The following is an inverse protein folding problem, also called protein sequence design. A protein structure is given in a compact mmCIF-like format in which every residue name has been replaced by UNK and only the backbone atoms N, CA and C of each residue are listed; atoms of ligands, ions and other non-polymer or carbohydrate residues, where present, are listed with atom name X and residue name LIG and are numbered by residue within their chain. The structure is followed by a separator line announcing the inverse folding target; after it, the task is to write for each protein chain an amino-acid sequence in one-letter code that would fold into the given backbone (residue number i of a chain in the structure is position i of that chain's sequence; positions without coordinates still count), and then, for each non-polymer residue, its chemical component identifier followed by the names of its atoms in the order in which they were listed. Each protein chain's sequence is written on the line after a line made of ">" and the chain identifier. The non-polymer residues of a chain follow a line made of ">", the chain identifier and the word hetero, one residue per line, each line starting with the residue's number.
data_IF_301190404762
#
_entry.id   IF_301190404762
#
_cell.length_a   1.000
_cell.length_b   1.000
_cell.length_c   1.000
_cell.angle_alpha   90.00
_cell.angle_beta   90.00
_cell.angle_gamma   90.00
#
_symmetry.space_group_name_H-M   'P 1'
#
loop_
_entity.id
_entity.type
_entity.pdbx_description
1 polymer ?
#
# COMPACT_ATOMS: atom_id res chain seq x y z
N UNK A 1 3.45 0.56 -12.14
CA UNK A 1 3.07 -0.52 -11.48
C UNK A 1 2.08 -1.21 -12.53
N UNK A 2 0.64 -0.60 -13.31
CA UNK A 2 -0.20 -0.78 -13.81
C UNK A 2 0.31 -1.05 -15.29
N UNK A 3 0.88 -0.11 -15.62
CA UNK A 3 2.01 -0.11 -17.26
C UNK A 3 2.50 -1.49 -17.32
N UNK A 4 3.46 -1.89 -16.35
CA UNK A 4 4.07 -2.85 -15.66
C UNK A 4 3.38 -4.38 -16.16
N UNK A 5 1.96 -3.91 -15.45
CA UNK A 5 1.28 -5.24 -15.44
C UNK A 5 0.62 -5.78 -16.97
N UNK A 6 0.48 -4.64 -17.87
CA UNK A 6 -0.44 -4.53 -18.95
C UNK A 6 1.48 -4.83 -20.31
N UNK A 7 2.31 -4.87 -20.20
CA UNK A 7 3.64 -5.36 -21.03
C UNK A 7 3.89 -7.18 -20.25
N UNK A 8 3.53 -7.16 -18.98
CA UNK A 8 3.89 -8.69 -18.80
C UNK A 8 2.43 -9.30 -19.34
N UNK A 9 1.44 -8.89 -19.24
CA UNK A 9 0.46 -9.72 -19.96
C UNK A 9 0.28 -9.57 -21.40
N UNK A 10 0.78 -8.58 -22.24
CA UNK A 10 0.80 -8.78 -23.68
C UNK A 10 1.99 -9.44 -23.78
N UNK A 11 3.16 -9.47 -23.14
CA UNK A 11 4.42 -10.73 -23.69
C UNK A 11 4.24 -11.82 -22.51
N UNK A 12 3.42 -12.18 -22.59
CA UNK A 12 2.86 -13.54 -21.55
C UNK A 12 4.11 -14.10 -20.59
N UNK A 13 4.68 -13.13 -19.87
CA UNK A 13 5.98 -12.81 -19.32
C UNK A 13 5.16 -12.83 -17.77
N UNK A 14 6.47 -13.05 -16.76
CA UNK A 14 6.28 -12.45 -15.11
C UNK A 14 6.57 -10.98 -15.08
N UNK A 15 6.37 -10.80 -13.83
CA UNK A 15 6.70 -9.71 -13.18
C UNK A 15 6.04 -9.52 -11.68
N UNK A 16 6.24 -8.39 -11.37
CA UNK A 16 6.36 -8.05 -10.02
C UNK A 16 5.49 -6.59 -9.86
N UNK A 17 4.22 -6.43 -8.94
CA UNK A 17 3.08 -5.83 -8.61
C UNK A 17 3.07 -6.00 -7.42
N UNK A 18 2.07 -4.68 -7.12
CA UNK A 18 1.15 -4.19 -5.55
C UNK A 18 0.46 -4.77 -5.75
N UNK A 19 -0.33 -5.36 -5.03
CA UNK A 19 -1.98 -6.32 -5.19
C UNK A 19 -2.96 -5.11 -5.18
N UNK A 20 -2.71 -3.87 -4.41
CA UNK A 20 -3.79 -3.00 -4.85
C UNK A 20 -4.22 -2.72 -6.51
N UNK A 21 -2.36 -2.47 -7.49
CA UNK A 21 -2.68 -2.36 -8.51
C UNK A 21 -2.91 -3.70 -9.42
N UNK A 22 -2.73 -4.63 -9.32
CA UNK A 22 -3.28 -5.82 -9.52
C UNK A 22 -4.83 -6.05 -9.63
N UNK A 23 -5.47 -5.79 -8.29
CA UNK A 23 -6.79 -6.41 -8.36
C UNK A 23 -7.47 -4.75 -8.93
N UNK A 24 -7.09 -3.58 -9.05
CA UNK A 24 -8.01 -3.04 -9.82
C UNK A 24 -7.77 -2.88 -11.47
N UNK A 25 -6.70 -3.92 -11.75
CA UNK A 25 -6.64 -4.01 -13.18
C UNK A 25 -6.98 -5.58 -13.18
N UNK A 26 -7.26 -6.39 -13.09
CA UNK A 26 -7.67 -7.77 -12.95
C UNK A 26 -8.52 -8.63 -13.56
N UNK A 27 -9.78 -7.04 -14.07
CA UNK A 27 -10.56 -7.49 -15.19
C UNK A 27 -9.82 -7.72 -16.28
N UNK A 28 -8.87 -7.10 -16.97
CA UNK A 28 -8.64 -6.31 -18.31
C UNK A 28 -7.13 -7.18 -18.12
N UNK A 29 -6.83 -8.03 -17.20
CA UNK A 29 -5.39 -9.09 -17.00
C UNK A 29 -5.81 -10.64 -17.64
N UNK A 30 -5.14 -11.24 -18.30
CA UNK A 30 -4.86 -12.64 -18.13
C UNK A 30 -3.60 -13.35 -17.05
N UNK A 31 -3.25 -12.36 -16.25
CA UNK A 31 -2.19 -12.70 -15.61
C UNK A 31 -2.58 -13.50 -14.14
N UNK A 32 -2.06 -14.25 -13.54
CA UNK A 32 -2.47 -14.45 -12.33
C UNK A 32 -1.30 -14.70 -11.49
N UNK A 33 -1.92 -14.50 -10.16
CA UNK A 33 -0.64 -14.52 -8.56
C UNK A 33 -0.35 -15.97 -8.71
N UNK A 34 1.24 -16.09 -8.73
CA UNK A 34 1.85 -17.25 -8.50
C UNK A 34 2.47 -17.31 -7.05
N UNK A 35 3.14 -16.21 -6.85
CA UNK A 35 3.31 -15.89 -5.39
C UNK A 35 2.90 -14.94 -4.51
N UNK A 36 2.49 -14.77 -3.23
CA UNK A 36 2.25 -13.57 -2.92
C UNK A 36 2.06 -14.17 -1.09
N UNK A 37 2.15 -13.72 -0.62
CA UNK A 37 2.57 -13.67 1.35
C UNK A 37 3.83 -13.84 1.57
N UNK A 38 4.97 -14.33 0.95
CA UNK A 38 6.17 -14.19 1.29
C UNK A 38 6.10 -13.15 2.34
N UNK A 39 7.65 -12.82 3.52
CA UNK A 39 7.81 -11.93 3.93
C UNK A 39 8.90 -11.04 2.66
N UNK A 40 9.57 -11.25 2.04
CA UNK A 40 10.65 -10.98 1.17
C UNK A 40 9.20 -10.03 0.20
N UNK A 41 8.38 -10.12 0.04
CA UNK A 41 7.35 -9.27 -0.95
C UNK A 41 6.95 -8.12 0.19
N UNK A 42 7.01 -8.07 1.07
CA UNK A 42 6.52 -6.98 2.16
C UNK A 42 6.64 -5.64 1.30
N UNK A 43 5.29 -5.20 1.29
CA UNK A 43 5.44 -3.77 0.81
C UNK A 43 5.08 -2.43 1.87
N UNK A 44 5.87 -2.31 3.20
CA UNK A 44 5.50 -1.29 4.10
C UNK A 44 5.18 -0.11 4.02
N UNK A 45 4.28 0.52 4.47
CA UNK A 45 4.44 1.65 3.74
C UNK A 45 4.18 2.83 4.92
N UNK A 46 5.07 3.75 4.89
CA UNK A 46 5.76 4.92 6.32
C UNK A 46 5.47 6.32 5.74
N UNK A 47 4.58 6.75 6.94
CA UNK A 47 4.42 8.33 6.92
C UNK A 47 5.24 8.76 7.93
N UNK A 48 6.24 10.02 6.91
CA UNK A 48 7.29 10.67 7.74
C UNK A 48 7.08 12.04 7.77
N UNK A 49 7.10 12.44 8.76
CA UNK A 49 7.02 14.63 8.23
C UNK A 49 8.35 15.35 8.50
N UNK A 50 7.66 16.31 7.41
CA UNK A 50 9.43 16.94 7.45
C UNK A 50 9.74 17.72 8.07
N UNK A 51 11.19 17.70 8.87
CA UNK A 51 11.65 17.91 10.04
C UNK A 51 11.81 19.72 9.94
N UNK A 52 11.23 20.52 10.45
CA UNK A 52 10.77 21.80 10.37
C UNK A 52 11.82 22.89 10.80
N UNK A 53 12.78 21.82 11.39
CA UNK A 53 14.03 22.93 12.00
C UNK A 53 15.15 22.96 10.72
N UNK A 54 15.08 21.71 9.95
CA UNK A 54 15.37 22.39 8.38
C UNK A 54 15.53 22.62 7.64
N UNK A 55 13.63 22.27 7.71
CA UNK A 55 12.90 23.83 6.60
C UNK A 55 11.63 24.64 6.98
N UNK A 56 12.32 25.47 7.87
CA UNK A 56 10.75 26.23 8.01
C UNK A 56 10.00 26.71 7.20
N UNK A 57 9.90 26.62 5.82
CA UNK A 57 8.56 27.01 5.55
C UNK A 57 7.86 25.75 5.52
N UNK A 58 8.22 24.33 5.77
CA UNK A 58 6.67 23.48 5.94
C UNK A 58 5.57 23.98 7.11
N UNK A 59 4.49 23.38 6.50
CA UNK A 59 3.08 23.51 7.34
C UNK A 59 3.48 22.57 8.53
N UNK A 60 4.38 21.84 9.10
CA UNK A 60 4.26 21.00 10.26
C UNK A 60 3.59 20.96 11.41
N UNK A 61 2.42 21.66 11.28
CA UNK A 61 0.77 21.68 12.24
C UNK A 61 0.02 20.51 11.20
N UNK A 62 0.17 20.81 9.84
CA UNK A 62 -0.83 20.19 9.13
C UNK A 62 -0.14 18.83 8.52
N UNK A 63 1.01 18.37 8.59
CA UNK A 63 1.80 17.27 8.85
C UNK A 63 1.63 16.55 9.51
N UNK A 64 1.83 16.71 10.49
CA UNK A 64 1.39 16.30 11.96
C UNK A 64 -0.09 15.78 12.35
N UNK A 65 -1.30 16.64 11.97
CA UNK A 65 -2.55 16.46 12.28
C UNK A 65 -2.68 15.33 10.85
N UNK A 66 -2.17 15.14 9.54
CA UNK A 66 -2.47 13.78 8.60
C UNK A 66 -1.85 12.68 9.72
N UNK A 67 -0.58 12.53 9.69
CA UNK A 67 0.13 11.28 10.07
C UNK A 67 -0.80 10.91 11.40
N UNK A 68 -1.25 11.58 12.31
CA UNK A 68 -2.12 11.42 13.28
C UNK A 68 -3.27 10.55 13.10
N UNK A 69 -3.58 11.69 12.15
CA UNK A 69 -5.11 10.77 11.45
C UNK A 69 -4.83 9.27 10.94
N UNK A 70 -3.95 9.18 9.87
CA UNK A 70 -3.54 8.09 9.32
C UNK A 70 -3.29 6.85 10.47
N UNK A 71 -2.67 7.44 11.91
CA UNK A 71 -2.57 6.37 12.48
C UNK A 71 -3.74 6.05 13.67
N UNK A 72 -4.56 6.90 13.41
CA UNK A 72 -5.54 7.03 14.33
C UNK A 72 -7.03 5.73 13.90
N UNK A 73 -7.57 5.13 14.80
CA UNK A 73 -8.46 3.97 15.15
C UNK A 73 -9.44 4.29 13.51
N UNK A 74 -9.99 5.69 13.20
CA UNK A 74 -10.56 5.83 11.95
C UNK A 74 -9.75 6.36 10.72
N UNK A 75 -8.61 6.59 10.72
CA UNK A 75 -7.52 5.97 9.73
C UNK A 75 -7.62 4.75 9.48
N UNK A 76 -6.99 3.67 10.17
CA UNK A 76 -6.36 2.53 10.35
C UNK A 76 -7.95 1.78 9.60
N UNK A 77 -9.28 2.31 10.61
CA UNK A 77 -10.36 1.86 9.98
C UNK A 77 -10.62 1.52 8.90
N UNK A 78 -10.58 2.97 7.69
CA UNK A 78 -10.62 3.64 6.22
C UNK A 78 -9.77 2.47 5.67
N UNK A 79 -8.14 2.29 6.20
CA UNK A 79 -7.45 1.74 5.00
C UNK A 79 -7.55 0.21 5.08
N UNK A 80 -8.26 -0.54 6.22
CA UNK A 80 -8.33 -1.23 6.35
C UNK A 80 -9.67 -2.19 5.70
N UNK A 81 -10.59 -0.81 5.28
CA UNK A 81 -11.98 -1.22 4.54
C UNK A 81 -12.06 -1.03 3.31
N UNK A 82 -10.81 -0.14 2.41
CA UNK A 82 -10.39 0.43 1.44
C UNK A 82 -10.69 -0.70 0.38
N UNK A 83 -11.57 -0.15 -0.90
CA UNK A 83 -11.96 -1.50 -1.79
C UNK A 83 -12.81 -2.45 -1.38
N UNK A 84 -12.88 -3.14 -0.32
CA UNK A 84 -13.75 -4.38 0.09
C UNK A 84 -14.92 -4.37 -1.04
N UNK A 85 -15.74 -3.24 -1.13
CA UNK A 85 -17.05 -3.41 -1.90
C UNK A 85 -16.74 -3.25 -3.31
N UNK A 86 -15.75 -2.92 -3.59
CA UNK A 86 -15.28 -2.75 -5.66
C UNK A 86 -14.35 -4.41 -5.74
N UNK A 87 -13.78 -4.54 -4.85
CA UNK A 87 -12.91 -5.55 -5.22
C UNK A 87 -13.18 -7.31 -4.35
N UNK A 88 -13.83 -7.05 -3.30
CA UNK A 88 -14.29 -8.13 -2.57
C UNK A 88 -13.14 -8.01 -1.80
N UNK A 89 -12.25 -7.72 -1.69
CA UNK A 89 -11.21 -7.22 -0.65
C UNK A 89 -10.27 -6.12 -0.43
N UNK A 90 -9.90 -5.90 1.47
CA UNK A 90 -9.17 -4.72 0.78
C UNK A 90 -8.00 -4.88 -0.09
N UNK A 91 -7.70 -3.92 -0.20
CA UNK A 91 -6.58 -3.19 -1.09
C UNK A 91 -5.53 -3.19 -0.17
N UNK A 92 -5.55 -2.56 1.29
CA UNK A 92 -4.23 -2.26 2.14
C UNK A 92 -4.59 -3.00 3.14
N UNK A 93 -3.48 -2.92 4.29
CA UNK A 93 -4.10 -3.53 5.28
C UNK A 93 -3.30 -2.57 6.68
N UNK A 94 -4.27 -2.73 7.89
CA UNK A 94 -4.34 -1.33 8.69
C UNK A 94 -3.05 -1.95 9.77
N UNK A 95 -1.61 -2.01 9.76
CA UNK A 95 -0.55 -1.87 10.29
C UNK A 95 0.31 -0.81 11.42
N UNK A 96 -0.76 -0.01 12.16
CA UNK A 96 -0.18 0.75 12.70
C UNK A 96 0.09 0.01 14.32
N UNK A 97 1.49 0.66 14.59
CA UNK A 97 1.74 -0.35 16.00
C UNK A 97 2.59 -1.25 15.80
N UNK A 98 1.96 -1.99 14.73
CA UNK A 98 3.28 -2.57 14.04
C UNK A 98 4.78 -2.96 13.64
N UNK A 99 5.80 -3.94 14.18
CA UNK A 99 7.12 -3.44 14.11
C UNK A 99 7.25 -4.53 12.94
N UNK A 100 8.53 -4.29 12.74
CA UNK A 100 9.10 -5.76 11.25
C UNK A 100 9.03 -7.36 11.86
N UNK A 101 9.30 -7.15 13.21
CA UNK A 101 9.29 -8.74 13.43
C UNK A 101 7.85 -9.19 13.78
N UNK A 102 7.19 -8.10 13.76
CA UNK A 102 5.27 -8.64 13.29
C UNK A 102 5.16 -9.40 12.23
N UNK A 103 6.06 -8.77 11.37
CA UNK A 103 6.29 -9.37 9.86
C UNK A 103 6.80 -10.67 9.73
N UNK A 104 7.92 -10.81 10.11
CA UNK A 104 9.05 -11.83 10.31
C UNK A 104 10.63 -11.61 9.18
N UNK A 105 10.67 -10.43 10.01
CA UNK A 105 11.36 -9.43 8.99
C UNK A 105 12.62 -9.30 10.32
#
# INVERSE_FOLDING_TARGET
>A
MGQTLKIADEKQGYTLSDRATYLAQKKNLSLQILVEGDATLLNIYHVMEVNPEKFSKVNNAGAKAFSEFLLSSEGQGLIAGFGKEKYGQPLFFADSGKTEKDFGL
#
